data_IF_362245641874
#
_entry.id   IF_362245641874
#
_cell.length_a   1.000
_cell.length_b   1.000
_cell.length_c   1.000
_cell.angle_alpha   90.00
_cell.angle_beta   90.00
_cell.angle_gamma   90.00
#
_symmetry.space_group_name_H-M   'P 1'
#
loop_
_entity.id
_entity.type
_entity.pdbx_description
1 polymer ?
#
# COMPACT_ATOMS: atom_id res chain seq x y z
N UNK A 1 -15.52 36.25 -6.11
CA UNK A 1 -16.07 35.37 -8.08
C UNK A 1 -15.98 36.27 -8.53
N UNK A 2 -14.94 36.67 -9.19
CA UNK A 2 -14.85 37.62 -10.08
C UNK A 2 -15.66 37.34 -10.80
N UNK A 3 -15.87 38.29 -11.79
CA UNK A 3 -17.29 37.68 -13.21
C UNK A 3 -16.60 38.07 -14.10
N UNK A 4 -16.36 38.07 -15.03
CA UNK A 4 -16.14 37.91 -16.87
C UNK A 4 -16.08 39.43 -16.68
N UNK A 5 -17.03 40.30 -16.26
CA UNK A 5 -17.22 41.79 -16.87
C UNK A 5 -16.02 42.30 -15.47
N UNK A 6 -15.94 42.07 -14.61
CA UNK A 6 -14.67 42.83 -13.85
C UNK A 6 -13.34 42.49 -14.23
N UNK A 7 -13.22 41.42 -14.84
CA UNK A 7 -11.83 41.03 -15.76
C UNK A 7 -11.80 42.15 -16.96
N UNK A 8 -12.93 42.26 -17.53
CA UNK A 8 -12.55 43.35 -18.84
C UNK A 8 -13.31 44.89 -18.71
N UNK A 9 -12.76 45.18 -17.06
CA UNK A 9 -13.24 46.74 -16.45
C UNK A 9 -11.68 47.06 -16.33
N UNK A 10 -10.90 45.70 -16.12
CA UNK A 10 -9.13 46.50 -15.54
C UNK A 10 -8.66 46.40 -16.56
N UNK A 11 -6.87 47.37 -15.98
CA UNK A 11 -6.61 47.63 -17.04
C UNK A 11 -5.96 46.80 -17.84
N UNK A 12 -5.07 47.30 -19.09
CA UNK A 12 -4.18 46.60 -19.69
C UNK A 12 -3.50 45.43 -19.56
N UNK A 13 -2.37 45.99 -18.27
CA UNK A 13 -1.32 45.02 -17.57
C UNK A 13 -2.13 44.29 -16.31
N UNK A 14 -2.78 45.27 -15.83
CA UNK A 14 -3.91 44.05 -14.63
C UNK A 14 -4.66 43.02 -15.56
N UNK A 15 -5.13 42.93 -16.60
CA UNK A 15 -5.56 42.29 -17.19
C UNK A 15 -4.87 40.86 -17.82
N UNK A 16 -3.57 41.45 -17.99
CA UNK A 16 -2.70 40.35 -18.95
C UNK A 16 -2.15 39.39 -17.18
N UNK A 17 -1.88 39.99 -16.19
CA UNK A 17 -1.57 39.51 -14.79
C UNK A 17 -3.03 38.94 -14.28
N UNK A 18 -3.75 39.09 -14.71
CA UNK A 18 -5.09 38.00 -13.67
C UNK A 18 -5.48 37.11 -15.17
N UNK A 19 -5.24 37.24 -15.84
CA UNK A 19 -5.71 35.78 -16.93
C UNK A 19 -4.56 35.15 -17.01
N UNK A 20 -3.17 35.89 -16.97
CA UNK A 20 -1.77 34.56 -16.45
C UNK A 20 -1.92 33.87 -15.39
N UNK A 21 -2.69 34.89 -13.99
CA UNK A 21 -2.66 33.51 -12.84
C UNK A 21 -4.33 32.84 -12.79
N UNK A 22 -5.38 33.13 -13.85
CA UNK A 22 -6.24 31.97 -14.26
C UNK A 22 -5.77 31.16 -14.52
N UNK A 23 -5.17 31.11 -15.86
CA UNK A 23 -5.02 29.91 -16.58
C UNK A 23 -3.57 29.49 -15.92
N UNK A 24 -2.77 29.46 -15.23
CA UNK A 24 -1.60 29.13 -13.99
C UNK A 24 -2.71 28.00 -13.08
N UNK A 25 -4.14 28.81 -12.22
CA UNK A 25 -5.00 28.09 -11.44
C UNK A 25 -5.80 26.71 -12.26
N UNK A 26 -6.02 27.28 -13.66
CA UNK A 26 -6.69 25.97 -14.21
C UNK A 26 -5.59 24.57 -14.81
N UNK A 27 -4.46 25.45 -14.99
CA UNK A 27 -3.23 24.01 -14.78
C UNK A 27 -2.89 23.82 -14.06
N UNK A 28 -2.58 23.72 -13.05
CA UNK A 28 -2.68 23.16 -11.22
C UNK A 28 -3.66 22.25 -11.36
N UNK A 29 -2.78 20.51 -11.95
CA UNK A 29 -3.17 19.80 -11.54
C UNK A 29 -3.14 19.53 -10.30
N UNK A 30 -4.33 18.95 -8.94
CA UNK A 30 -3.45 18.97 -7.83
C UNK A 30 -3.01 17.71 -7.83
N UNK A 31 -1.51 17.40 -7.07
CA UNK A 31 -1.17 16.11 -7.02
C UNK A 31 -1.34 14.92 -6.08
N UNK A 32 -2.91 14.56 -6.93
CA UNK A 32 -3.63 13.28 -6.49
C UNK A 32 -2.93 12.38 -6.10
N UNK A 33 -2.15 12.43 -4.68
CA UNK A 33 -2.20 10.89 -4.40
C UNK A 33 -3.43 10.09 -4.24
N UNK A 34 -4.21 10.56 -4.71
CA UNK A 34 -5.95 10.00 -4.01
C UNK A 34 -5.91 8.79 -5.06
N UNK A 35 -6.03 7.59 -4.27
CA UNK A 35 -6.02 5.90 -4.77
C UNK A 35 -7.49 5.99 -4.94
N UNK A 36 -7.78 6.07 -6.79
CA UNK A 36 -9.08 6.17 -7.54
C UNK A 36 -9.04 4.79 -8.13
N UNK A 37 -10.60 4.49 -7.86
CA UNK A 37 -11.43 3.17 -9.20
C UNK A 37 -11.68 4.54 -10.35
N UNK A 38 -11.64 3.58 -11.46
CA UNK A 38 -12.29 3.69 -12.86
C UNK A 38 -13.63 3.46 -13.13
N UNK A 39 -13.90 2.26 -11.85
CA UNK A 39 -15.10 1.19 -11.78
C UNK A 39 -15.30 0.52 -10.46
N UNK A 40 -16.07 1.41 -9.70
CA UNK A 40 -16.23 0.59 -8.56
C UNK A 40 -17.38 -0.70 -8.18
N UNK A 41 -16.80 -1.95 -7.76
CA UNK A 41 -17.83 -3.17 -8.16
C UNK A 41 -18.95 -3.18 -6.97
N UNK A 42 -18.50 -2.56 -6.39
CA UNK A 42 -19.75 -2.43 -4.81
C UNK A 42 -20.59 -1.68 -5.58
N UNK A 43 -20.77 -0.52 -6.42
CA UNK A 43 -21.71 0.07 -7.08
C UNK A 43 -22.12 0.05 -8.41
N UNK A 44 -21.31 -0.84 -9.20
CA UNK A 44 -21.93 -1.42 -10.63
C UNK A 44 -20.79 -2.59 -11.20
N UNK A 45 -21.39 -3.00 -12.50
CA UNK A 45 -20.82 -4.18 -13.18
C UNK A 45 -19.31 -3.38 -13.62
N UNK A 46 -18.21 -4.18 -13.17
CA UNK A 46 -16.97 -3.93 -13.60
C UNK A 46 -16.53 -5.21 -14.91
N UNK A 47 -15.74 -4.46 -15.28
CA UNK A 47 -14.72 -6.10 -16.09
C UNK A 47 -14.02 -6.92 -15.21
N UNK A 48 -13.82 -7.70 -15.45
CA UNK A 48 -12.64 -8.58 -14.42
C UNK A 48 -11.22 -8.25 -15.24
N UNK A 49 -10.38 -7.96 -13.35
CA UNK A 49 -9.31 -7.68 -13.11
C UNK A 49 -8.43 -8.71 -13.91
N UNK A 50 -7.19 -8.34 -14.37
CA UNK A 50 -6.17 -9.64 -14.47
C UNK A 50 -5.69 -10.00 -13.62
N UNK A 51 -5.02 -11.25 -13.09
CA UNK A 51 -4.91 -11.85 -12.00
C UNK A 51 -2.95 -12.38 -12.41
N UNK A 52 -2.37 -11.77 -11.43
CA UNK A 52 -0.84 -12.23 -11.32
C UNK A 52 -0.73 -14.19 -11.74
N UNK A 53 -1.47 -14.36 -10.22
CA UNK A 53 -1.64 -15.94 -10.47
C UNK A 53 -0.27 -16.74 -10.16
N UNK A 54 0.53 -16.00 -10.13
CA UNK A 54 2.04 -16.94 -9.92
C UNK A 54 2.94 -15.99 -8.47
N UNK A 55 3.81 -16.23 -8.79
CA UNK A 55 5.12 -15.35 -8.10
C UNK A 55 6.26 -14.76 -9.13
N UNK A 56 6.41 -13.68 -8.69
CA UNK A 56 7.43 -13.13 -9.78
C UNK A 56 8.67 -12.19 -9.08
N UNK A 57 9.35 -11.57 -9.45
CA UNK A 57 10.93 -10.88 -9.33
C UNK A 57 10.96 -10.36 -10.55
N UNK A 58 11.18 -8.83 -10.43
CA UNK A 58 11.34 -7.57 -11.07
C UNK A 58 12.69 -7.21 -10.76
N UNK A 59 13.48 -6.71 -11.06
CA UNK A 59 15.00 -6.22 -10.35
C UNK A 59 15.04 -4.89 -11.71
N UNK A 60 14.76 -3.63 -11.17
CA UNK A 60 14.83 -2.50 -11.87
C UNK A 60 15.91 -1.94 -12.46
N UNK A 61 17.28 -2.59 -11.55
CA UNK A 61 18.15 -2.33 -12.12
C UNK A 61 18.77 -2.83 -13.28
N UNK A 62 17.87 -3.71 -14.03
CA UNK A 62 18.13 -4.20 -14.97
C UNK A 62 17.09 -3.45 -16.67
N UNK A 63 16.36 -2.37 -15.93
CA UNK A 63 15.50 -1.27 -16.30
C UNK A 63 14.07 -1.85 -16.41
N UNK A 64 13.42 -1.02 -17.82
CA UNK A 64 11.85 -1.29 -17.52
C UNK A 64 11.44 -2.43 -17.64
N UNK A 65 10.37 -3.14 -16.77
CA UNK A 65 9.34 -4.07 -16.84
C UNK A 65 7.98 -4.30 -17.38
N UNK A 66 7.91 -5.21 -18.48
CA UNK A 66 6.76 -5.76 -19.03
C UNK A 66 5.70 -5.60 -17.85
N UNK A 67 6.21 -5.89 -16.41
CA UNK A 67 4.77 -6.44 -15.51
C UNK A 67 4.25 -5.45 -14.99
N UNK A 68 5.09 -4.21 -15.28
CA UNK A 68 4.48 -2.32 -14.88
C UNK A 68 4.11 -1.62 -15.44
N UNK A 69 3.06 -0.62 -15.72
CA UNK A 69 2.90 0.51 -16.54
C UNK A 69 3.48 1.83 -15.71
N UNK A 70 4.36 2.56 -16.86
CA UNK A 70 4.64 3.87 -16.07
C UNK A 70 3.52 5.09 -16.41
N UNK A 71 3.30 5.81 -15.54
CA UNK A 71 2.64 7.41 -15.83
C UNK A 71 3.74 8.00 -15.05
N UNK A 72 3.90 9.12 -15.32
CA UNK A 72 4.73 10.49 -15.61
C UNK A 72 5.78 10.10 -16.19
N UNK A 73 6.80 10.14 -15.74
CA UNK A 73 8.12 9.74 -16.85
C UNK A 73 9.51 9.59 -15.53
N UNK A 74 9.12 7.92 -14.70
CA UNK A 74 10.16 7.40 -14.13
C UNK A 74 11.14 6.77 -14.85
N UNK A 75 12.53 6.85 -14.20
CA UNK A 75 13.91 6.81 -15.65
C UNK A 75 14.38 5.47 -14.88
N UNK A 76 15.19 4.85 -15.48
CA UNK A 76 16.04 4.02 -15.29
C UNK A 76 17.33 4.05 -14.86
N UNK A 77 18.08 3.66 -13.86
CA UNK A 77 19.57 3.71 -13.93
C UNK A 77 20.34 2.58 -12.92
N UNK A 78 21.57 2.41 -12.65
CA UNK A 78 21.96 1.45 -12.05
C UNK A 78 22.03 0.62 -10.77
N UNK A 79 21.03 1.92 -10.02
CA UNK A 79 20.08 1.56 -8.56
C UNK A 79 18.67 1.06 -8.88
N UNK A 80 18.43 1.32 -9.75
CA UNK A 80 16.60 1.03 -9.87
C UNK A 80 16.13 1.89 -11.00
N UNK A 81 14.94 1.96 -10.69
CA UNK A 81 13.68 2.92 -10.62
C UNK A 81 13.67 4.39 -9.94
N UNK A 82 13.67 5.22 -10.59
CA UNK A 82 13.81 6.81 -9.76
C UNK A 82 12.68 7.17 -10.33
N UNK A 83 11.81 7.39 -9.25
CA UNK A 83 10.54 8.56 -9.23
C UNK A 83 10.95 10.04 -8.64
N UNK A 84 10.88 10.87 -9.67
CA UNK A 84 11.53 12.39 -9.44
C UNK A 84 10.76 13.26 -9.54
N UNK A 85 10.34 13.67 -8.29
CA UNK A 85 9.91 15.42 -8.02
C UNK A 85 10.44 16.24 -7.89
N UNK A 86 9.87 17.29 -9.39
CA UNK A 86 11.03 18.68 -9.27
C UNK A 86 10.24 19.65 -9.57
N UNK A 87 9.16 19.24 -9.62
CA UNK A 87 8.24 20.44 -9.29
C UNK A 87 6.30 20.42 -9.50
N UNK A 88 5.74 20.96 -9.32
CA UNK A 88 4.31 20.97 -8.76
C UNK A 88 3.89 20.34 -9.91
N UNK A 89 2.54 19.41 -9.21
CA UNK A 89 2.07 18.49 -10.23
C UNK A 89 2.90 17.17 -10.47
N UNK A 90 4.25 17.00 -10.15
CA UNK A 90 4.86 15.63 -10.70
C UNK A 90 4.45 14.76 -9.64
N UNK A 91 4.12 13.68 -10.22
CA UNK A 91 3.83 12.48 -9.33
C UNK A 91 3.92 11.29 -10.37
N UNK A 92 5.71 10.79 -10.26
CA UNK A 92 5.67 9.73 -11.11
C UNK A 92 5.62 8.69 -10.41
N UNK A 93 4.92 7.56 -11.29
CA UNK A 93 4.72 5.86 -10.94
C UNK A 93 4.90 5.13 -11.42
N UNK A 94 4.67 3.44 -10.80
CA UNK A 94 4.59 2.71 -11.37
C UNK A 94 2.78 1.88 -11.13
N UNK A 95 2.71 0.92 -11.67
CA UNK A 95 1.45 0.38 -11.29
C UNK A 95 1.80 -1.01 -12.04
N UNK A 96 1.11 -2.08 -11.10
CA UNK A 96 1.41 -3.74 -11.83
C UNK A 96 0.37 -3.56 -12.79
N UNK A 97 0.54 -4.22 -14.15
CA UNK A 97 -0.91 -4.71 -15.10
C UNK A 97 -1.64 -5.97 -14.37
N UNK A 98 -1.15 -6.04 -13.66
CA UNK A 98 -2.30 -7.24 -13.02
C UNK A 98 -2.62 -6.80 -11.30
N UNK A 99 -3.28 -7.68 -10.52
CA UNK A 99 -3.81 -7.94 -9.25
C UNK A 99 -3.14 -8.95 -8.79
N UNK A 100 -3.23 -8.99 -7.51
CA UNK A 100 -3.17 -9.92 -6.39
C UNK A 100 -4.35 -9.96 -5.69
N UNK A 101 -4.88 -10.97 -5.11
CA UNK A 101 -5.60 -11.56 -4.28
C UNK A 101 -5.13 -12.49 -3.04
N UNK A 102 -5.38 -11.42 -1.79
CA UNK A 102 -4.19 -12.07 -1.07
C UNK A 102 -2.55 -11.62 -1.62
N UNK A 103 -1.71 -12.49 -1.05
CA UNK A 103 -0.67 -12.55 -1.09
C UNK A 103 0.90 -12.03 0.29
N UNK A 104 2.41 -12.25 -0.81
CA UNK A 104 3.15 -11.33 -0.08
C UNK A 104 3.14 -10.85 -1.54
N UNK A 105 3.98 -9.61 -1.08
CA UNK A 105 4.92 -8.12 -2.08
C UNK A 105 6.04 -7.74 -1.07
N UNK A 106 7.03 -7.46 -1.69
CA UNK A 106 8.41 -7.49 -1.27
C UNK A 106 9.00 -6.06 -2.31
N UNK A 107 9.39 -4.97 -1.86
CA UNK A 107 9.48 -3.83 -2.35
C UNK A 107 11.01 -3.19 -1.65
N UNK A 108 12.04 -3.56 -2.23
CA UNK A 108 13.19 -2.64 -1.56
C UNK A 108 13.72 -1.95 -2.25
N UNK A 109 14.05 -0.46 -1.53
CA UNK A 109 13.25 0.88 -2.04
C UNK A 109 14.41 1.48 -0.95
N UNK A 110 14.60 3.37 -1.42
CA UNK A 110 15.03 4.47 -0.50
C UNK A 110 14.11 5.49 -0.59
N UNK A 111 13.62 6.20 0.04
CA UNK A 111 12.92 6.87 -0.07
C UNK A 111 12.95 8.12 -0.68
N UNK A 112 12.17 9.19 -1.08
CA UNK A 112 12.87 10.70 -1.68
C UNK A 112 12.94 11.63 -0.42
N UNK A 113 14.07 12.12 0.26
CA UNK A 113 13.87 13.43 0.86
C UNK A 113 13.09 14.56 0.57
N UNK A 114 13.00 15.55 1.53
CA UNK A 114 12.41 16.85 1.30
C UNK A 114 11.30 16.80 2.17
N UNK A 115 11.24 18.38 2.38
CA UNK A 115 9.87 18.25 3.39
C UNK A 115 8.93 18.30 2.62
N UNK A 116 7.54 17.74 2.32
CA UNK A 116 6.44 17.96 1.95
C UNK A 116 6.46 17.10 0.69
N UNK A 117 7.65 15.85 0.26
CA UNK A 117 8.39 15.13 -0.50
C UNK A 117 7.03 14.01 0.42
N UNK A 118 6.53 13.04 -0.58
CA UNK A 118 5.90 11.62 -0.09
C UNK A 118 6.80 10.86 -0.88
N UNK A 119 6.88 9.62 -0.51
CA UNK A 119 6.56 8.25 -1.08
C UNK A 119 5.96 7.16 -0.73
N UNK A 120 5.40 6.44 -1.42
CA UNK A 120 4.09 5.40 -1.31
C UNK A 120 4.25 4.31 -1.97
N UNK A 121 4.10 3.01 -1.65
CA UNK A 121 3.77 1.61 -2.07
C UNK A 121 2.59 1.07 -1.62
N UNK A 122 1.41 0.88 -2.45
CA UNK A 122 -0.16 1.07 -2.33
C UNK A 122 -0.19 -0.12 -2.92
N UNK A 123 -0.78 -1.24 -1.59
CA UNK A 123 -2.11 -2.32 -2.65
C UNK A 123 -3.26 -1.73 -2.49
N UNK A 124 -4.23 -1.55 -3.91
CA UNK A 124 -5.32 -0.96 -3.98
C UNK A 124 -6.44 -1.66 -5.06
N UNK A 125 -7.44 -1.93 -4.46
CA UNK A 125 -8.46 -2.51 -4.83
C UNK A 125 -9.56 -1.36 -5.98
N UNK A 126 -10.09 -2.10 -6.99
CA UNK A 126 -10.92 -1.69 -7.25
C UNK A 126 -12.46 -1.24 -6.53
N UNK A 127 -12.63 -1.54 -5.47
CA UNK A 127 -13.28 -1.12 -4.36
C UNK A 127 -12.89 -0.01 -3.27
N UNK A 128 -11.67 -0.15 -3.30
CA UNK A 128 -10.84 1.51 -2.56
C UNK A 128 -10.39 0.76 -1.49
N UNK A 129 -10.56 -0.58 -1.19
CA UNK A 129 -9.81 -1.75 -0.33
C UNK A 129 -8.04 -1.20 -0.59
N UNK A 130 -7.44 -0.76 0.40
CA UNK A 130 -6.27 -0.47 0.68
C UNK A 130 -5.35 -0.97 1.54
N UNK A 131 -3.93 -1.14 1.30
CA UNK A 131 -2.80 -1.41 2.30
C UNK A 131 -1.54 -0.73 1.93
N UNK A 132 -1.11 0.44 2.44
CA UNK A 132 -0.19 1.21 2.22
C UNK A 132 1.38 1.54 3.01
N UNK A 133 2.42 1.50 2.32
CA UNK A 133 3.51 2.05 3.15
C UNK A 133 3.66 3.89 2.86
N UNK A 134 3.89 4.63 3.20
CA UNK A 134 4.18 6.33 3.21
C UNK A 134 5.18 6.59 4.01
N UNK A 135 6.11 7.07 3.39
CA UNK A 135 7.78 7.61 3.66
C UNK A 135 7.82 8.90 3.59
N UNK A 136 7.88 9.84 4.71
CA UNK A 136 8.06 11.14 4.29
C UNK A 136 9.06 11.91 4.63
N UNK A 137 9.71 12.64 3.41
CA UNK A 137 10.91 12.99 3.59
C UNK A 137 11.57 13.87 4.16
N UNK A 138 10.75 14.37 4.97
CA UNK A 138 10.98 15.23 6.37
C UNK A 138 11.61 14.20 7.40
N UNK A 139 11.49 12.65 7.40
CA UNK A 139 11.07 11.85 8.99
C UNK A 139 12.19 10.58 8.15
N UNK A 140 13.10 10.71 8.51
CA UNK A 140 14.40 10.02 8.22
C UNK A 140 14.56 8.63 8.63
N UNK A 141 13.89 8.39 10.01
CA UNK A 141 14.07 6.95 10.55
C UNK A 141 12.79 6.51 10.76
N UNK A 142 11.93 6.57 10.25
CA UNK A 142 10.50 5.62 10.58
C UNK A 142 9.71 6.26 8.99
N UNK A 143 8.35 5.16 8.77
CA UNK A 143 7.56 4.99 8.11
C UNK A 143 6.35 4.78 8.29
N UNK A 144 5.50 5.57 7.57
CA UNK A 144 3.88 4.76 7.86
C UNK A 144 3.23 3.65 7.31
N UNK A 145 2.52 2.76 8.15
CA UNK A 145 1.65 2.13 7.54
C UNK A 145 -0.22 2.34 7.62
N UNK A 146 -0.74 2.14 6.92
CA UNK A 146 -2.03 2.69 7.01
C UNK A 146 -2.77 1.69 5.83
N UNK A 147 -4.17 1.51 6.28
CA UNK A 147 -5.02 0.85 5.67
C UNK A 147 -6.07 1.07 5.70
N UNK A 148 -7.17 1.04 4.23
CA UNK A 148 -8.58 1.54 3.92
C UNK A 148 -9.38 0.44 3.63
N UNK A 149 -10.85 0.17 4.02
CA UNK A 149 -11.99 -0.79 3.70
C UNK A 149 -13.01 0.20 2.24
N UNK A 150 -12.85 -0.23 1.93
CA UNK A 150 -13.85 0.29 0.49
C UNK A 150 -14.40 1.37 0.51
N UNK A 151 -12.61 2.20 0.45
CA UNK A 151 -12.51 3.75 0.51
C UNK A 151 -13.41 4.34 1.50
N UNK A 152 -13.43 4.04 2.45
CA UNK A 152 -14.52 4.80 3.90
C UNK A 152 -13.28 5.34 4.68
N UNK A 153 -13.03 6.59 4.97
CA UNK A 153 -12.26 7.89 5.34
C UNK A 153 -12.46 8.54 6.42
N UNK A 154 -13.76 7.88 6.65
CA UNK A 154 -14.80 8.19 8.26
C UNK A 154 -13.74 8.56 9.34
N UNK A 155 -12.65 7.50 9.68
CA UNK A 155 -11.47 7.81 11.11
C UNK A 155 -10.26 7.91 10.16
N UNK A 156 -9.27 8.50 10.71
CA UNK A 156 -8.13 9.00 10.94
C UNK A 156 -7.26 8.05 11.99
N UNK A 157 -7.59 6.54 12.15
CA UNK A 157 -7.39 5.86 13.15
C UNK A 157 -6.55 4.68 12.42
N UNK A 158 -6.43 4.73 11.61
CA UNK A 158 -5.97 3.68 10.73
C UNK A 158 -4.17 3.52 10.55
N UNK A 159 -3.98 4.73 10.93
CA UNK A 159 -2.16 5.16 10.42
C UNK A 159 -1.09 4.80 11.45
N UNK A 160 -0.24 4.12 11.62
CA UNK A 160 0.43 3.81 12.51
C UNK A 160 2.29 3.83 11.99
N UNK A 161 2.83 4.21 13.07
CA UNK A 161 4.00 4.87 12.61
C UNK A 161 5.02 3.71 13.38
N UNK A 162 5.81 3.39 12.06
CA UNK A 162 7.27 2.66 12.37
C UNK A 162 8.57 2.53 12.35
N UNK A 163 8.83 2.39 13.53
CA UNK A 163 10.63 2.26 12.85
C UNK A 163 11.37 1.63 11.95
N UNK A 164 12.15 2.79 11.43
CA UNK A 164 12.72 2.30 10.15
C UNK A 164 14.47 3.34 9.78
N UNK A 165 15.02 3.08 10.42
CA UNK A 165 16.56 4.15 10.22
C UNK A 165 17.02 4.20 8.93
N UNK A 166 17.12 5.60 8.84
CA UNK A 166 17.72 6.02 7.54
C UNK A 166 17.41 5.78 6.25
N UNK A 167 15.71 6.07 5.86
CA UNK A 167 15.16 5.20 4.83
C UNK A 167 14.96 6.06 3.80
N UNK A 168 15.92 7.45 3.94
CA UNK A 168 16.24 8.42 2.85
C UNK A 168 17.67 8.19 2.20
N UNK A 169 18.45 7.15 3.10
CA UNK A 169 20.28 7.42 3.03
C UNK A 169 20.45 5.91 2.53
N UNK A 170 19.40 4.72 2.54
CA UNK A 170 19.85 3.56 2.57
C UNK A 170 18.50 2.66 1.99
N UNK A 171 18.66 1.44 1.55
CA UNK A 171 17.93 0.68 0.46
C UNK A 171 17.40 -0.10 2.04
N UNK A 172 16.28 -0.34 1.82
CA UNK A 172 15.04 -1.64 2.78
C UNK A 172 14.28 -2.30 2.02
N UNK A 173 13.92 -3.11 2.67
CA UNK A 173 13.62 -4.24 2.08
C UNK A 173 11.98 -4.19 3.04
N UNK A 174 10.74 -3.58 2.48
CA UNK A 174 9.40 -3.49 3.08
C UNK A 174 8.91 -4.45 2.02
N UNK A 175 7.95 -4.84 3.34
CA UNK A 175 6.74 -6.52 3.12
C UNK A 175 5.59 -6.01 3.37
N UNK A 176 4.58 -7.13 2.62
CA UNK A 176 3.47 -6.92 3.17
C UNK A 176 3.17 -8.19 2.92
N UNK A 177 2.80 -9.11 3.90
CA UNK A 177 2.12 -10.29 3.88
C UNK A 177 0.72 -10.05 4.31
N UNK A 178 0.21 -10.04 3.40
CA UNK A 178 -1.22 -10.11 3.82
C UNK A 178 -2.37 -11.42 3.01
N UNK A 179 -3.29 -12.29 4.18
CA UNK A 179 -3.85 -12.88 4.27
C UNK A 179 -5.15 -12.53 4.77
N UNK A 180 -6.36 -13.67 4.46
CA UNK A 180 -8.07 -13.21 5.03
C UNK A 180 -8.22 -13.13 6.29
N UNK A 181 -6.86 -13.79 7.17
CA UNK A 181 -7.04 -13.49 8.92
C UNK A 181 -6.24 -11.96 9.28
N UNK A 182 -5.44 -11.60 8.49
CA UNK A 182 -4.36 -10.47 9.06
C UNK A 182 -3.54 -9.85 8.05
N UNK A 183 -3.03 -8.82 8.03
CA UNK A 183 -1.98 -8.31 7.18
C UNK A 183 -0.68 -7.67 8.32
N UNK A 184 0.35 -8.26 7.83
CA UNK A 184 1.88 -8.29 8.53
C UNK A 184 2.68 -7.36 7.33
N UNK A 185 3.00 -6.19 8.08
CA UNK A 185 4.24 -5.56 7.98
C UNK A 185 5.47 -5.40 8.43
N UNK A 186 6.37 -5.47 7.71
CA UNK A 186 7.56 -5.92 7.84
C UNK A 186 8.89 -4.71 7.31
N UNK A 187 10.04 -4.36 8.02
CA UNK A 187 11.01 -3.82 7.50
C UNK A 187 12.18 -4.41 7.92
N UNK A 188 12.97 -4.96 6.46
CA UNK A 188 14.36 -5.85 6.87
C UNK A 188 14.26 -7.06 7.38
N UNK A 189 12.68 -7.83 6.88
CA UNK A 189 12.11 -9.16 7.37
C UNK A 189 12.01 -9.17 8.92
N UNK A 190 11.94 -7.73 9.53
CA UNK A 190 11.27 -7.70 11.20
C UNK A 190 9.82 -7.29 11.69
N UNK A 191 9.19 -7.92 11.76
CA UNK A 191 7.95 -7.73 12.26
C UNK A 191 7.61 -6.16 12.72
N UNK A 192 6.64 -5.41 11.93
CA UNK A 192 6.21 -3.79 12.74
C UNK A 192 5.47 -3.85 13.03
N UNK A 193 4.19 -4.21 12.35
CA UNK A 193 3.19 -4.62 12.58
C UNK A 193 2.25 -5.49 12.02
N UNK A 194 0.76 -5.29 13.01
CA UNK A 194 -0.08 -6.68 12.78
C UNK A 194 -1.49 -6.11 12.66
N UNK A 195 -2.01 -6.35 12.01
CA UNK A 195 -3.38 -6.50 11.88
C UNK A 195 -4.04 -7.48 11.52
N UNK A 196 -4.70 -7.72 12.83
CA UNK A 196 -5.93 -8.89 12.59
C UNK A 196 -7.22 -8.43 11.94
N UNK A 197 -7.61 -9.38 10.99
CA UNK A 197 -9.32 -9.04 10.28
C UNK A 197 -10.15 -8.27 11.28
N UNK A 198 -10.32 -9.21 12.54
CA UNK A 198 -10.84 -8.97 13.64
C UNK A 198 -11.32 -7.81 14.18
N UNK A 199 -9.69 -7.06 14.33
CA UNK A 199 -9.69 -5.80 14.97
C UNK A 199 -9.38 -4.18 13.74
N UNK A 200 -9.67 -4.88 12.56
CA UNK A 200 -10.27 -3.29 11.29
C UNK A 200 -12.04 -3.06 11.61
N UNK A 201 -11.97 -3.32 12.66
CA UNK A 201 -13.85 -3.52 12.49
C UNK A 201 -14.49 -3.36 11.21
N UNK A 202 -14.47 -4.20 10.48
CA UNK A 202 -15.34 -4.31 9.33
C UNK A 202 -14.42 -3.71 8.07
N UNK A 203 -13.52 -3.07 8.49
CA UNK A 203 -12.45 -2.36 7.26
C UNK A 203 -11.26 -2.98 6.49
N UNK A 204 -11.09 -4.34 6.87
CA UNK A 204 -10.00 -4.99 6.74
C UNK A 204 -10.34 -5.35 5.02
N UNK A 205 -8.76 -4.84 4.59
CA UNK A 205 -8.76 -4.91 3.00
C UNK A 205 -8.84 -6.57 2.43
N UNK A 206 -9.80 -6.92 1.68
CA UNK A 206 -10.26 -8.39 1.76
C UNK A 206 -10.36 -8.52 -0.05
N UNK A 207 -10.07 -7.58 -1.12
CA UNK A 207 -10.65 -7.43 -2.22
C UNK A 207 -9.03 -7.55 -3.06
N UNK A 208 -9.18 -8.04 -4.45
CA UNK A 208 -8.05 -8.08 -5.55
C UNK A 208 -7.36 -6.67 -5.52
N UNK A 209 -6.11 -6.49 -5.25
CA UNK A 209 -5.23 -5.21 -5.13
C UNK A 209 -4.38 -4.94 -6.15
N UNK A 210 -4.35 -3.82 -7.17
CA UNK A 210 -3.14 -3.55 -7.66
C UNK A 210 -1.77 -3.18 -7.09
N UNK A 211 -0.59 -3.34 -7.68
CA UNK A 211 0.13 -2.42 -6.63
C UNK A 211 0.87 -1.23 -7.37
N UNK A 212 0.74 -0.08 -6.60
CA UNK A 212 1.21 1.00 -7.32
C UNK A 212 2.45 1.52 -5.96
N UNK A 213 3.38 2.04 -6.66
CA UNK A 213 4.04 2.86 -6.18
C UNK A 213 5.39 3.77 -6.94
N UNK A 214 5.36 5.45 -6.33
CA UNK A 214 5.83 6.09 -6.78
C UNK A 214 6.07 7.54 -5.40
N UNK A 215 6.48 8.28 -6.06
CA UNK A 215 6.51 9.88 -5.41
C UNK A 215 5.76 10.81 -5.80
N UNK A 216 5.35 11.59 -4.90
CA UNK A 216 4.57 12.72 -5.24
C UNK A 216 4.96 14.00 -4.15
N UNK A 217 3.71 15.07 -4.45
CA UNK A 217 4.36 16.38 -3.36
C UNK A 217 3.04 16.57 -2.46
N UNK A 218 3.23 16.13 -1.23
CA UNK A 218 2.04 15.99 -0.37
C UNK A 218 1.77 17.75 -0.12
N UNK A 219 3.24 18.14 0.50
CA UNK A 219 3.42 19.75 0.57
C UNK A 219 3.22 20.72 -0.47
N UNK A 220 2.43 20.09 -1.37
CA UNK A 220 2.46 21.19 -3.04
C UNK A 220 1.34 22.13 -2.45
N UNK A 221 1.41 23.51 -2.78
CA UNK A 221 0.53 24.65 -2.55
C UNK A 221 -1.14 24.61 -3.03
N UNK A 222 -0.83 23.86 -3.93
CA UNK A 222 -2.26 23.29 -4.25
C UNK A 222 -3.18 22.03 -3.28
N UNK A 223 -2.31 21.13 -2.62
CA UNK A 223 -3.35 20.56 -1.37
C UNK A 223 -3.89 20.98 -0.31
N UNK A 224 -5.19 20.59 -0.13
CA UNK A 224 -5.75 20.60 1.22
C UNK A 224 -4.63 20.97 2.61
N UNK A 225 -4.65 21.88 3.14
CA UNK A 225 -3.98 22.04 3.96
C UNK A 225 -3.58 20.64 5.54
N UNK A 226 -4.81 20.16 5.43
CA UNK A 226 -4.59 18.67 6.21
C UNK A 226 -3.40 17.84 5.72
N UNK A 227 -3.35 17.88 3.94
CA UNK A 227 -2.44 17.08 3.51
C UNK A 227 -1.12 17.61 3.44
N UNK A 228 -0.65 18.98 3.01
CA UNK A 228 0.84 19.70 3.48
C UNK A 228 0.89 19.57 5.23
N UNK A 229 0.32 19.60 6.09
CA UNK A 229 0.90 19.56 7.24
C UNK A 229 1.22 17.67 7.65
N UNK A 230 0.03 17.40 6.70
CA UNK A 230 0.48 15.47 7.01
C UNK A 230 2.16 15.20 6.57
N UNK A 231 2.06 15.57 5.43
CA UNK A 231 3.85 15.70 4.78
C UNK A 231 5.00 16.80 5.29
N UNK A 232 4.31 17.03 6.59
CA UNK A 232 5.45 17.78 7.41
C UNK A 232 5.99 18.84 6.86
N UNK A 233 5.03 20.00 5.97
CA UNK A 233 5.26 21.22 5.68
C UNK A 233 4.67 21.58 4.26
N UNK A 234 5.33 22.85 3.73
CA UNK A 234 5.38 23.08 2.06
C UNK A 234 6.30 22.18 1.38
N UNK A 235 6.26 22.21 0.39
CA UNK A 235 7.33 21.49 -0.60
C UNK A 235 8.08 22.62 -0.96
N UNK A 236 9.55 22.65 -1.16
CA UNK A 236 10.34 23.86 -1.84
C UNK A 236 10.97 22.67 -2.85
N UNK A 237 10.16 23.28 -4.16
CA UNK A 237 10.85 22.53 -5.44
C UNK A 237 12.15 23.32 -5.36
N UNK A 238 12.69 24.44 -5.28
CA UNK A 238 14.34 24.66 -5.27
C UNK A 238 15.45 23.91 -4.43
N UNK A 239 14.76 23.01 -3.59
CA UNK A 239 15.44 22.30 -2.74
C UNK A 239 16.22 20.81 -3.60
N UNK A 240 14.82 20.72 -4.50
CA UNK A 240 14.84 19.43 -5.36
C UNK A 240 15.71 19.17 -6.64
N UNK A 241 15.98 18.31 -7.41
CA UNK A 241 14.88 17.50 -7.45
C UNK A 241 14.81 16.27 -6.37
N UNK A 242 13.98 15.89 -5.96
CA UNK A 242 13.84 14.77 -5.18
C UNK A 242 13.29 13.46 -5.56
N UNK A 243 13.93 12.63 -5.41
CA UNK A 243 13.91 11.10 -5.97
C UNK A 243 13.57 10.02 -4.76
N UNK A 244 12.87 9.49 -5.21
CA UNK A 244 12.78 7.83 -4.70
C UNK A 244 12.96 6.96 -5.71
N UNK A 245 13.86 5.71 -5.05
CA UNK A 245 14.16 4.90 -5.81
C UNK A 245 14.28 3.38 -5.32
N UNK A 246 13.74 2.78 -6.56
CA UNK A 246 13.04 0.98 -5.96
C UNK A 246 13.91 0.38 -7.21
N UNK A 247 14.94 -0.93 -6.48
CA UNK A 247 15.52 -1.70 -7.34
C UNK A 247 15.19 -2.76 -7.28
N UNK A 248 14.17 -3.42 -6.53
CA UNK A 248 13.48 -4.27 -6.59
C UNK A 248 12.14 -4.80 -6.28
N UNK A 249 11.61 -5.40 -6.63
CA UNK A 249 10.20 -5.99 -6.54
C UNK A 249 10.34 -7.59 -6.23
N UNK A 250 8.88 -8.02 -5.07
CA UNK A 250 9.07 -9.82 -5.41
C UNK A 250 7.56 -9.87 -5.15
N UNK A 251 6.89 -10.82 -5.46
CA UNK A 251 5.78 -10.62 -5.48
C UNK A 251 5.17 -12.25 -5.47
N UNK A 252 4.20 -12.82 -4.49
CA UNK A 252 3.21 -14.10 -4.48
C UNK A 252 2.14 -13.76 -4.47
N UNK A 253 1.35 -13.73 -5.79
CA UNK A 253 -0.01 -14.27 -5.98
C UNK A 253 -0.45 -15.34 -4.98
N UNK A 254 -1.41 -15.17 -3.80
CA UNK A 254 -2.01 -16.66 -3.49
C UNK A 254 -2.99 -17.00 -3.99
N UNK A 255 -3.67 -16.72 -5.22
CA UNK A 255 -4.19 -16.73 -5.98
C UNK A 255 -3.48 -17.90 -7.67
N UNK A 256 -4.53 -18.73 -8.16
CA UNK A 256 -3.93 -19.64 -9.37
C UNK A 256 -4.40 -19.25 -10.95
N UNK A 257 -5.45 -18.56 -10.93
CA UNK A 257 -6.27 -18.02 -11.73
C UNK A 257 -5.94 -16.86 -13.00
N UNK A 258 -6.37 -16.72 -14.16
CA UNK A 258 -5.95 -15.74 -14.65
C UNK A 258 -6.60 -14.41 -14.81
N UNK A 259 -7.67 -14.21 -14.09
CA UNK A 259 -7.98 -13.29 -13.63
C UNK A 259 -9.44 -13.29 -11.94
N UNK A 260 -9.48 -11.94 -11.79
CA UNK A 260 -10.65 -12.13 -10.93
C UNK A 260 -11.94 -11.37 -11.06
N UNK A 261 -13.28 -11.80 -10.49
CA UNK A 261 -14.40 -11.28 -10.57
C UNK A 261 -15.08 -11.03 -9.42
N UNK A 262 -15.81 -9.90 -9.51
CA UNK A 262 -16.42 -9.92 -8.05
C UNK A 262 -17.46 -10.43 -8.84
N UNK A 263 -18.14 -11.61 -7.71
CA UNK A 263 -19.39 -12.45 -7.68
C UNK A 263 -20.65 -11.81 -7.88
N UNK A 264 -20.58 -10.71 -6.69
CA UNK A 264 -21.35 -9.94 -6.02
C UNK A 264 -21.03 -8.11 -5.74
N UNK A 265 -21.86 -7.43 -5.16
CA UNK A 265 -21.97 -6.22 -4.64
C UNK A 265 -20.92 -5.87 -3.50
N UNK A 266 -21.19 -7.24 -2.82
CA UNK A 266 -20.71 -7.17 -0.99
C UNK A 266 -19.36 -6.37 -0.76
N UNK A 267 -18.31 -6.22 -1.76
CA UNK A 267 -16.87 -6.65 -1.79
C UNK A 267 -16.54 -7.35 -0.18
N UNK A 268 -17.54 -8.70 -0.15
CA UNK A 268 -16.10 -9.42 0.61
C UNK A 268 -15.38 -10.53 0.06
N UNK A 269 -14.35 -10.81 0.25
CA UNK A 269 -13.63 -11.69 -0.08
C UNK A 269 -13.80 -13.38 -1.08
N UNK A 270 -14.92 -13.46 -0.10
CA UNK A 270 -15.80 -14.78 -0.31
C UNK A 270 -16.69 -14.87 -1.65
N UNK A 271 -16.84 -13.27 -2.33
CA UNK A 271 -17.30 -13.28 -3.45
C UNK A 271 -16.46 -13.50 -5.03
N UNK A 272 -14.99 -13.03 -4.32
CA UNK A 272 -14.42 -13.37 -5.59
C UNK A 272 -14.00 -14.36 -6.11
N UNK A 273 -14.40 -14.41 -7.41
CA UNK A 273 -13.75 -15.45 -8.06
C UNK A 273 -12.72 -15.62 -9.36
N UNK A 274 -12.17 -16.43 -8.81
CA UNK A 274 -10.83 -16.76 -9.71
C UNK A 274 -10.78 -17.65 -11.03
N UNK A 275 -10.67 -16.74 -12.26
CA UNK A 275 -10.66 -17.78 -13.31
C UNK A 275 -10.22 -18.75 -13.92
N UNK A 276 -10.60 -19.71 -14.59
CA UNK A 276 -9.01 -21.04 -14.08
C UNK A 276 -8.43 -21.59 -12.95
N UNK A 277 -8.48 -20.64 -11.93
CA UNK A 277 -8.03 -20.87 -10.67
C UNK A 277 -8.60 -21.21 -9.62
N UNK A 278 -7.81 -20.79 -8.16
CA UNK A 278 -8.93 -20.89 -6.78
C UNK A 278 -8.09 -19.65 -6.46
N UNK A 279 -8.64 -18.47 -5.09
CA UNK A 279 -8.04 -17.80 -4.28
C UNK A 279 -7.65 -19.13 -3.11
N UNK A 280 -6.68 -18.84 -2.98
CA UNK A 280 -5.59 -19.01 -1.81
C UNK A 280 -4.86 -20.83 -2.72
N UNK A 281 -5.16 -20.40 -3.64
CA UNK A 281 -4.14 -21.86 -4.08
C UNK A 281 -2.97 -22.18 -4.55
N UNK A 282 -2.45 -21.03 -4.14
CA UNK A 282 -0.74 -20.63 -3.91
C UNK A 282 -0.03 -20.18 -2.80
N UNK A 283 -0.77 -20.32 -1.37
CA UNK A 283 -0.28 -20.46 0.02
C UNK A 283 1.08 -20.65 -0.13
N UNK A 284 1.81 -20.01 0.32
CA UNK A 284 3.41 -20.64 0.50
C UNK A 284 3.77 -20.44 -0.43
N UNK A 285 3.65 -20.40 -1.72
CA UNK A 285 4.24 -19.81 -3.05
C UNK A 285 5.86 -18.84 -2.80
N UNK A 286 6.59 -19.68 -3.07
CA UNK A 286 8.00 -18.89 -2.99
C UNK A 286 8.64 -17.69 -3.99
N UNK A 287 9.07 -16.66 -3.88
CA UNK A 287 9.59 -16.14 -4.98
C UNK A 287 10.69 -17.02 -5.40
N UNK A 288 10.43 -16.65 -7.04
CA UNK A 288 11.35 -17.90 -7.71
C UNK A 288 11.93 -16.44 -8.75
N UNK A 289 12.95 -16.58 -8.53
CA UNK A 289 14.42 -15.88 -9.38
C UNK A 289 14.34 -16.77 -10.84
N UNK A 290 13.02 -17.27 -11.12
CA UNK A 290 12.66 -17.15 -12.53
C UNK A 290 13.22 -16.20 -13.79
N UNK A 291 14.04 -16.52 -14.31
CA UNK A 291 14.64 -15.52 -15.41
C UNK A 291 13.36 -15.92 -16.44
N UNK A 292 13.16 -14.53 -16.71
CA UNK A 292 12.26 -14.94 -18.19
C UNK A 292 12.44 -15.69 -19.04
N UNK A 293 11.36 -17.07 -19.88
CA UNK A 293 11.68 -17.52 -20.60
C UNK A 293 12.54 -17.04 -21.80
N UNK A 294 13.40 -17.41 -22.06
CA UNK A 294 14.25 -16.84 -23.25
C UNK A 294 13.86 -17.80 -24.86
N UNK A 295 12.75 -16.94 -25.06
CA UNK A 295 12.17 -17.45 -26.44
C UNK A 295 13.24 -17.63 -27.77
N UNK A 296 13.81 -18.90 -27.54
CA UNK A 296 14.79 -19.69 -28.42
C UNK A 296 13.89 -20.37 -29.33
N UNK A 297 13.67 -19.79 -30.38
CA UNK A 297 13.31 -20.35 -31.83
C UNK A 297 13.95 -21.78 -32.08
N UNK A 298 13.81 -22.67 -31.80
CA UNK A 298 14.41 -23.92 -31.94
C UNK A 298 14.01 -24.53 -33.70
N UNK A 299 14.80 -25.13 -34.28
CA UNK A 299 14.75 -25.82 -35.32
C UNK A 299 15.08 -27.64 -34.90
N UNK A 300 14.31 -28.28 -34.56
CA UNK A 300 14.56 -29.78 -35.11
C UNK A 300 15.63 -30.61 -34.18
N UNK A 301 14.52 -31.61 -33.76
CA UNK A 301 14.61 -33.10 -33.68
C UNK A 301 15.46 -33.36 -32.78
N UNK A 302 15.62 -34.26 -31.27
CA UNK A 302 15.42 -35.48 -30.89
C UNK A 302 15.63 -35.59 -29.73
N UNK A 303 15.42 -36.70 -29.35
CA UNK A 303 14.54 -37.40 -28.05
C UNK A 303 15.41 -38.33 -27.22
N UNK A 304 15.91 -37.63 -25.86
CA UNK A 304 15.98 -38.22 -24.41
C UNK A 304 16.72 -39.29 -24.14
N UNK A 305 17.07 -39.89 -22.91
CA UNK A 305 16.76 -39.31 -21.64
C UNK A 305 17.66 -39.47 -20.31
N UNK A 306 17.01 -38.74 -19.38
CA UNK A 306 17.68 -38.86 -18.22
C UNK A 306 19.09 -38.55 -17.63
N UNK A 307 19.53 -37.25 -17.17
CA UNK A 307 19.85 -37.17 -16.01
C UNK A 307 19.22 -36.60 -14.22
N UNK A 308 19.26 -37.56 -13.71
CA UNK A 308 18.33 -37.07 -11.85
C UNK A 308 19.24 -35.55 -11.75
N UNK A 309 18.19 -34.33 -11.20
CA UNK A 309 18.74 -33.42 -10.68
C UNK A 309 18.35 -33.82 -8.74
N UNK A 310 19.10 -33.64 -7.78
CA UNK A 310 18.55 -33.85 -6.62
C UNK A 310 17.16 -33.11 -6.27
N UNK A 311 16.17 -32.61 -6.05
CA UNK A 311 14.84 -32.15 -5.50
C UNK A 311 15.01 -32.01 -3.92
N UNK A 312 16.25 -30.96 -4.11
CA UNK A 312 16.21 -30.14 -2.65
C UNK A 312 15.12 -29.52 -2.90
N UNK A 313 13.56 -29.86 -2.12
CA UNK A 313 12.59 -28.86 -1.74
C UNK A 313 13.05 -28.15 -0.65
N UNK A 314 13.37 -26.99 -0.40
CA UNK A 314 13.77 -26.58 1.00
C UNK A 314 11.66 -26.15 0.64
N UNK A 315 11.32 -26.95 1.72
CA UNK A 315 10.17 -26.54 2.33
C UNK A 315 10.08 -25.53 3.68
N UNK A 316 10.02 -24.14 3.24
CA UNK A 316 9.36 -23.33 4.10
C UNK A 316 8.73 -23.72 5.31
N UNK A 317 8.51 -24.37 6.21
CA UNK A 317 7.62 -24.31 7.65
C UNK A 317 7.52 -23.04 7.64
N UNK A 318 6.69 -22.63 7.74
CA UNK A 318 5.85 -21.43 8.43
C UNK A 318 5.90 -21.82 9.72
N UNK A 319 7.25 -21.81 10.51
CA UNK A 319 7.43 -21.66 11.94
C UNK A 319 7.72 -20.75 12.18
N UNK A 320 8.18 -19.58 11.45
CA UNK A 320 8.86 -18.47 12.08
C UNK A 320 8.69 -17.52 10.85
N UNK A 321 8.24 -16.55 11.48
CA UNK A 321 8.46 -14.65 10.56
C UNK A 321 9.75 -14.16 11.47
N UNK A 322 11.13 -13.93 11.12
CA UNK A 322 11.92 -13.19 11.57
C UNK A 322 11.24 -12.21 12.26
N UNK A 323 11.87 -11.85 13.35
CA UNK A 323 11.55 -10.52 14.23
C UNK A 323 9.94 -10.60 15.13
N UNK A 324 9.53 -11.39 14.90
CA UNK A 324 8.35 -12.12 16.13
C UNK A 324 8.89 -11.81 17.18
N UNK A 325 7.55 -11.08 18.34
CA UNK A 325 8.34 -10.59 19.72
C UNK A 325 8.61 -11.65 20.32
N UNK A 326 9.06 -12.22 21.63
CA UNK A 326 9.09 -12.83 22.02
C UNK A 326 7.71 -13.78 22.88
N UNK A 327 7.25 -15.28 22.29
CA UNK A 327 6.28 -16.06 23.06
C UNK A 327 5.13 -15.85 21.66
N UNK A 328 5.29 -15.16 20.86
CA UNK A 328 4.42 -15.24 19.29
C UNK A 328 4.80 -16.74 18.39
N UNK A 329 4.40 -17.09 17.91
CA UNK A 329 4.41 -18.33 17.18
C UNK A 329 3.41 -18.33 16.24
N UNK A 330 4.08 -18.81 14.60
CA UNK A 330 3.25 -18.97 13.45
C UNK A 330 3.02 -20.13 13.27
N UNK A 331 1.35 -20.36 13.08
CA UNK A 331 1.09 -21.46 12.53
C UNK A 331 1.49 -22.08 11.23
N UNK A 332 1.78 -23.32 11.28
CA UNK A 332 2.52 -23.82 10.25
C UNK A 332 1.75 -24.48 9.10
N UNK A 333 0.44 -23.87 9.09
CA UNK A 333 -0.49 -24.09 7.80
C UNK A 333 -0.93 -23.28 7.66
N UNK A 334 -1.67 -22.36 8.44
CA UNK A 334 -2.41 -21.20 7.88
C UNK A 334 -1.10 -20.16 7.62
N UNK A 335 -0.45 -19.59 8.13
CA UNK A 335 0.86 -19.12 8.10
C UNK A 335 0.44 -17.67 9.15
N UNK A 336 -0.74 -17.90 9.92
CA UNK A 336 -0.90 -16.98 11.26
C UNK A 336 -0.39 -16.79 12.15
N UNK A 337 0.30 -15.40 12.46
CA UNK A 337 0.85 -15.25 13.30
C UNK A 337 0.07 -15.32 14.58
N UNK A 338 0.95 -15.89 15.89
CA UNK A 338 -0.55 -16.34 17.13
C UNK A 338 0.45 -15.35 18.10
N UNK A 339 -0.19 -14.79 18.64
CA UNK A 339 0.44 -14.38 19.91
C UNK A 339 0.91 -15.17 21.22
N UNK A 340 1.60 -15.48 22.80
CA UNK A 340 1.34 -16.45 23.02
C UNK A 340 0.08 -16.70 23.84
N UNK A 341 -0.15 -17.89 23.92
CA UNK A 341 -1.68 -18.05 24.80
C UNK A 341 -1.64 -17.55 25.84
N UNK A 342 -3.55 -17.01 26.08
CA UNK A 342 -4.01 -15.58 27.13
C UNK A 342 -3.39 -16.43 28.45
N UNK A 343 -3.26 -15.18 28.80
CA UNK A 343 -3.60 -15.02 30.73
C UNK A 343 -4.83 -15.39 30.89
N UNK A 344 -5.04 -15.91 31.71
CA UNK A 344 -6.28 -16.46 32.38
C UNK A 344 -6.78 -15.53 32.70
N UNK A 345 -8.04 -15.81 31.52
CA UNK A 345 -9.19 -14.58 31.82
C UNK A 345 -9.64 -15.02 33.55
N UNK A 346 -9.66 -14.14 34.33
CA UNK A 346 -10.06 -14.30 35.58
C UNK A 346 -11.42 -13.89 35.40
N UNK A 347 -12.00 -14.81 35.45
CA UNK A 347 -13.70 -15.13 35.57
C UNK A 347 -13.99 -14.64 37.17
N UNK A 348 -14.60 -13.25 37.12
CA UNK A 348 -14.71 -13.00 38.64
C UNK A 348 -16.21 -13.07 38.39
N UNK A 349 -16.86 -14.54 39.15
CA UNK A 349 -18.29 -14.84 38.91
C UNK A 349 -18.93 -13.83 39.76
N UNK A 350 -20.10 -13.26 38.74
CA UNK A 350 -20.94 -11.86 38.78
C UNK A 350 -21.71 -12.80 40.38
N UNK A 351 -21.47 -13.06 41.21
CA UNK A 351 -22.43 -13.29 42.43
C UNK A 351 -21.42 -13.61 43.68
N UNK A 352 -21.41 -11.77 44.54
CA UNK A 352 -21.22 -11.33 46.14
C UNK A 352 -20.84 -10.48 45.93
N UNK A 353 -21.58 -9.19 45.41
CA UNK A 353 -21.48 -8.08 46.25
C UNK A 353 -22.87 -7.28 46.10
N UNK A 354 -23.84 -7.86 46.92
CA UNK A 354 -24.95 -7.37 47.45
C UNK A 354 -25.04 -7.24 48.94
N UNK A 355 -24.47 -6.15 49.11
CA UNK A 355 -25.21 -5.07 50.77
C UNK A 355 -24.52 -4.09 51.40
N UNK A 356 -24.34 -3.30 51.81
CA UNK A 356 -24.19 -1.91 52.51
C UNK A 356 -23.61 -1.27 51.32
N UNK A 357 -23.93 0.34 51.61
CA UNK A 357 -24.96 1.56 52.72
C UNK A 357 -25.69 2.49 51.71
N UNK A 358 -26.80 2.49 52.23
CA UNK A 358 -27.95 3.57 51.49
C UNK A 358 -27.18 4.40 52.12
N UNK A 359 -27.76 5.90 51.54
CA UNK A 359 -27.47 7.57 52.09
C UNK A 359 -26.62 7.79 51.28
N UNK A 360 -26.55 8.88 50.35
CA UNK A 360 -27.41 10.08 50.60
C UNK A 360 -27.68 10.85 49.47
N UNK A 361 -28.74 11.52 49.30
CA UNK A 361 -29.28 12.41 48.11
C UNK A 361 -28.74 14.01 48.52
N UNK A 362 -28.50 14.41 47.24
CA UNK A 362 -29.04 16.12 47.16
C UNK A 362 -28.35 16.89 45.96
N UNK A 363 -28.98 16.81 45.21
CA UNK A 363 -29.27 17.92 44.33
C UNK A 363 -28.38 18.34 43.37
N UNK A 364 -28.07 18.29 42.05
CA UNK A 364 -28.63 19.58 41.38
C UNK A 364 -27.29 20.74 41.21
N UNK A 365 -26.88 20.68 39.42
CA UNK A 365 -26.70 22.22 38.79
C UNK A 365 -25.90 22.85 39.30
N UNK A 366 -25.15 24.09 38.65
CA UNK A 366 -24.23 24.95 38.20
C UNK A 366 -23.30 23.96 37.90
N UNK A 367 -21.97 24.89 37.04
CA UNK A 367 -21.97 25.64 36.07
C UNK A 367 -20.40 25.96 36.02
N UNK A 368 -20.20 26.33 34.69
CA UNK A 368 -19.10 27.56 34.20
C UNK A 368 -17.31 26.67 33.88
N UNK A 369 -16.84 26.82 32.84
CA UNK A 369 -15.45 27.34 32.53
C UNK A 369 -14.56 26.42 33.07
N UNK A 370 -13.46 25.47 32.16
CA UNK A 370 -12.35 26.39 31.74
C UNK A 370 -12.19 25.31 30.29
#
# INVERSE_FOLDING_TARGET
MLFLRDILAMSAPLRLATLATITGILLARPSTAQTYTSCNPTQQQCPSNPALGRSISVDFTAGASKEFTAEGNPTYGSDGVSFTVSAGGDAPQLHSNWYIMFGKYEITMKAAPGAGIVSSSVLQSDDLDEIDWEWLGAQNDEVQTNYFGKGQTTTYDRATVVDADNTQGDFHTYTVEWTEEQIVWQVDGQTSRVLKASDANGQFPQTPCQIRFGSWSGGDSSNPQGTVSWSQGPTDYSDGPFSMVVSKISVVDYSTGSSYAYGDRSGSWDSIMSDGGRVNGNVGGTVVDSPDPTVTTAPGSSIAPAWQQPSGSMTLTYTNYPGLPSGWSVNPTTGKVVPPSAAPVIDIPIRFVCVVAASLAGSSLLGFWL
#
